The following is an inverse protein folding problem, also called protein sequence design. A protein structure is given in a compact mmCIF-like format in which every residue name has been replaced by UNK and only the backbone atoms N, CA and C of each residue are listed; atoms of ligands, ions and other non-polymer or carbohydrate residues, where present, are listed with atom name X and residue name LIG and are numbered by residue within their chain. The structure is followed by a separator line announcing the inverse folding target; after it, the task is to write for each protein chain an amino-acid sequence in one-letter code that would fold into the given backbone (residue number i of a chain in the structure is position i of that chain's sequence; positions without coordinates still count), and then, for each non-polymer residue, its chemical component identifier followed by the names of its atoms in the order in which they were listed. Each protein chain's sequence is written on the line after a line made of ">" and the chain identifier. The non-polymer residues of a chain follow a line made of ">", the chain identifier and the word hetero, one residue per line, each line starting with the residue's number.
data_IF_009820163299
#
_entry.id   IF_009820163299
#
_cell.length_a   1.000
_cell.length_b   1.000
_cell.length_c   1.000
_cell.angle_alpha   90.00
_cell.angle_beta   90.00
_cell.angle_gamma   90.00
#
_symmetry.space_group_name_H-M   'P 1'
#
loop_
_entity.id
_entity.type
_entity.pdbx_description
1 polymer ?
#
# COMPACT_ATOMS: atom_id res chain seq x y z
N UNK A 1 0.78 16.15 4.24
CA UNK A 1 0.92 16.90 2.95
C UNK A 1 -0.36 16.44 2.22
N UNK A 2 -0.72 17.39 1.24
CA UNK A 2 -1.85 17.48 0.43
C UNK A 2 -1.74 16.58 -0.28
N UNK A 3 -0.66 15.54 -0.81
CA UNK A 3 -0.50 14.77 -1.57
C UNK A 3 -0.68 13.12 -1.05
N UNK A 4 -0.33 13.15 0.37
CA UNK A 4 -0.90 11.93 1.32
C UNK A 4 -2.40 11.92 1.61
N UNK A 5 -2.94 12.93 1.44
CA UNK A 5 -4.74 13.34 1.85
C UNK A 5 -5.36 12.98 1.08
N UNK A 6 -4.85 13.24 -0.49
CA UNK A 6 -5.41 13.01 -1.93
C UNK A 6 -5.41 11.04 -1.67
N UNK A 7 -4.48 10.89 -1.80
CA UNK A 7 -3.99 9.15 -1.71
C UNK A 7 -4.74 8.62 -1.18
N UNK A 8 -5.17 9.06 0.55
CA UNK A 8 -5.74 8.23 1.53
C UNK A 8 -7.02 8.18 1.49
N UNK A 9 -7.62 9.20 0.28
CA UNK A 9 -9.07 9.73 0.34
C UNK A 9 -9.48 8.65 -1.23
N UNK A 10 -8.03 8.53 -2.00
CA UNK A 10 -8.75 7.61 -3.08
C UNK A 10 -8.59 6.31 -3.05
N UNK A 11 -7.65 5.90 -1.89
CA UNK A 11 -7.42 4.42 -1.65
C UNK A 11 -9.28 4.33 -0.51
N UNK A 12 -9.48 5.01 0.36
CA UNK A 12 -10.93 4.82 1.16
C UNK A 12 -11.47 4.71 0.41
N UNK A 13 -11.66 5.64 -0.97
CA UNK A 13 -13.20 5.50 -2.16
C UNK A 13 -13.32 4.40 -2.97
N UNK A 14 -11.77 4.07 -3.08
CA UNK A 14 -12.02 2.71 -4.05
C UNK A 14 -12.34 1.63 -2.71
N UNK A 15 -11.38 1.01 -1.44
CA UNK A 15 -12.53 0.02 -0.81
C UNK A 15 -13.73 0.34 -0.27
N UNK A 16 -14.37 1.05 -0.39
CA UNK A 16 -15.87 1.47 -0.25
C UNK A 16 -16.78 0.83 -1.66
N UNK A 17 -15.98 0.68 -2.21
CA UNK A 17 -16.91 0.49 -3.42
C UNK A 17 -16.53 -1.16 -3.73
N UNK A 18 -15.68 -1.32 -2.82
CA UNK A 18 -15.23 -2.95 -3.18
C UNK A 18 -15.36 -3.83 -1.62
N UNK A 19 -16.42 -4.15 -1.48
CA UNK A 19 -16.88 -4.95 -0.26
C UNK A 19 -15.62 -6.03 0.84
N UNK A 20 -15.42 -6.41 0.03
CA UNK A 20 -14.36 -7.65 0.15
C UNK A 20 -12.58 -6.96 0.88
N UNK A 21 -12.99 -5.74 0.89
CA UNK A 21 -11.76 -5.05 1.24
C UNK A 21 -12.21 -4.51 2.82
N UNK A 22 -13.44 -4.48 2.96
CA UNK A 22 -13.63 -3.85 3.87
C UNK A 22 -13.65 -5.20 5.40
N UNK A 23 -13.88 -5.92 5.22
CA UNK A 23 -13.03 -7.16 6.05
C UNK A 23 -12.13 -7.29 6.85
N UNK A 24 -11.18 -6.63 6.04
CA UNK A 24 -9.78 -6.13 6.27
C UNK A 24 -9.65 -4.88 7.59
N UNK A 25 -9.16 -5.35 8.98
CA UNK A 25 -8.71 -4.80 10.09
C UNK A 25 -7.80 -4.05 9.94
N UNK A 26 -7.84 -2.92 10.74
CA UNK A 26 -6.95 -1.78 10.37
C UNK A 26 -6.51 -1.16 9.29
N UNK A 27 -7.26 -0.90 8.27
CA UNK A 27 -7.57 -0.87 7.02
C UNK A 27 -7.09 0.63 6.85
N UNK A 28 -6.90 1.75 7.76
CA UNK A 28 -6.60 3.06 7.96
C UNK A 28 -4.74 3.00 8.38
N UNK A 29 -4.35 1.79 9.25
CA UNK A 29 -3.51 1.79 9.76
C UNK A 29 -2.58 1.23 8.31
N UNK A 30 -2.80 0.25 7.77
CA UNK A 30 -2.33 -0.30 6.48
C UNK A 30 -2.45 1.02 4.80
N UNK A 31 -3.02 1.71 4.77
CA UNK A 31 -3.30 2.52 3.94
C UNK A 31 -2.04 3.59 4.48
N UNK A 32 -1.84 4.39 5.68
CA UNK A 32 -0.97 5.20 6.19
C UNK A 32 0.62 4.95 6.03
N UNK A 33 0.77 3.25 6.08
CA UNK A 33 1.61 2.77 5.90
C UNK A 33 2.12 2.76 4.11
N UNK A 34 1.70 2.48 3.59
CA UNK A 34 1.23 2.29 2.18
C UNK A 34 1.83 3.18 1.76
N UNK A 35 0.87 4.31 2.01
CA UNK A 35 1.31 5.49 1.55
C UNK A 35 2.49 6.21 1.70
N UNK A 36 2.77 6.25 3.03
CA UNK A 36 4.44 7.15 2.80
C UNK A 36 5.27 6.15 2.94
N UNK A 37 5.19 4.82 3.12
CA UNK A 37 7.16 4.14 2.15
C UNK A 37 6.55 4.16 1.06
N UNK A 38 5.28 4.08 0.43
CA UNK A 38 5.36 4.10 -1.18
C UNK A 38 6.52 5.66 -1.86
N UNK A 39 5.82 6.50 -0.92
CA UNK A 39 6.20 8.04 -1.34
C UNK A 39 7.94 8.04 -0.85
N UNK A 40 8.32 7.50 0.01
CA UNK A 40 9.72 7.78 0.53
C UNK A 40 10.77 6.85 -0.65
N UNK A 41 10.04 5.01 -0.65
CA UNK A 41 10.65 4.49 -1.77
C UNK A 41 11.06 5.09 -2.68
N UNK A 42 9.74 5.67 -3.28
CA UNK A 42 10.05 6.06 -5.07
C UNK A 42 10.86 7.52 -5.03
N UNK A 43 10.87 8.39 -3.89
CA UNK A 43 11.92 9.63 -3.86
C UNK A 43 13.00 9.36 -3.56
N UNK A 44 13.49 8.36 -2.77
CA UNK A 44 14.97 7.66 -2.80
C UNK A 44 15.44 7.21 -3.92
N UNK A 45 14.76 6.37 -4.52
CA UNK A 45 14.99 5.58 -5.56
C UNK A 45 15.40 7.03 -6.53
N UNK A 46 14.67 7.84 -7.24
CA UNK A 46 14.61 8.83 -8.00
C UNK A 46 16.27 9.63 -7.49
N UNK A 47 16.39 9.62 -6.19
CA UNK A 47 17.35 10.76 -6.07
C UNK A 47 18.96 10.04 -5.80
N UNK A 48 18.67 8.66 -5.97
CA UNK A 48 19.95 8.20 -5.74
C UNK A 48 20.68 7.89 -7.38
N UNK A 49 22.25 8.24 -7.47
CA UNK A 49 22.77 8.26 -8.33
C UNK A 49 23.16 7.44 -9.51
N UNK A 50 23.12 5.87 -8.68
CA UNK A 50 23.61 4.26 -9.36
C UNK A 50 22.73 3.24 -8.43
N UNK A 51 21.58 3.68 -8.18
CA UNK A 51 20.21 2.36 -7.11
C UNK A 51 20.63 1.19 -7.74
N UNK A 52 21.31 0.22 -7.08
CA UNK A 52 21.27 -1.23 -7.12
C UNK A 52 20.53 -2.01 -7.82
N UNK A 53 18.78 -1.84 -7.75
CA UNK A 53 17.54 -2.15 -8.16
C UNK A 53 17.79 -0.98 -9.51
N UNK A 54 16.55 -1.43 -10.85
CA UNK A 54 15.60 -0.41 -11.54
C UNK A 54 14.38 0.09 -10.55
N UNK A 55 14.25 0.86 -11.15
CA UNK A 55 12.91 1.49 -10.46
C UNK A 55 11.51 0.47 -10.39
N UNK A 56 11.20 -0.19 -11.99
CA UNK A 56 9.99 -0.89 -12.07
C UNK A 56 10.68 -1.91 -10.93
N UNK A 57 11.93 -2.65 -11.10
CA UNK A 57 11.79 -4.01 -9.92
C UNK A 57 11.72 -3.54 -8.51
N UNK A 58 11.70 -1.90 -7.79
CA UNK A 58 11.60 -1.48 -6.52
C UNK A 58 9.90 -0.99 -6.34
N UNK A 59 9.39 -0.74 -7.97
CA UNK A 59 7.72 -0.74 -7.47
C UNK A 59 6.98 -2.32 -7.97
N UNK A 60 7.53 -3.18 -8.01
CA UNK A 60 7.51 -4.09 -8.34
C UNK A 60 7.06 -4.88 -7.05
N UNK A 61 8.43 -4.79 -6.75
CA UNK A 61 9.07 -5.31 -4.48
C UNK A 61 7.70 -4.41 -3.64
N UNK A 62 7.62 -3.25 -3.97
CA UNK A 62 6.48 -3.07 -2.89
C UNK A 62 5.12 -3.20 -2.99
N UNK A 63 4.50 -3.34 -4.12
CA UNK A 63 3.29 -3.95 -4.66
C UNK A 63 3.10 -5.13 -4.51
N UNK A 64 4.37 -6.00 -4.63
CA UNK A 64 4.45 -7.47 -3.78
C UNK A 64 4.35 -7.60 -2.25
N UNK A 65 5.03 -6.89 -1.46
CA UNK A 65 5.21 -6.40 0.27
C UNK A 65 3.58 -6.44 0.39
N UNK A 66 2.98 -5.44 -0.17
CA UNK A 66 1.46 -4.54 0.32
C UNK A 66 0.53 -5.44 0.04
N UNK A 67 0.68 -6.51 -1.30
CA UNK A 67 -0.13 -7.13 -1.80
C UNK A 67 -0.46 -8.76 -0.67
N UNK A 68 0.87 -9.27 -0.56
CA UNK A 68 0.93 -10.40 0.41
C UNK A 68 0.60 -10.27 2.03
N UNK A 69 0.76 -8.86 2.55
CA UNK A 69 0.00 -8.37 3.46
C UNK A 69 -1.41 -8.17 3.68
N UNK A 70 -2.37 -7.37 2.37
CA UNK A 70 -3.59 -7.18 2.46
C UNK A 70 -4.41 -9.04 1.95
N UNK A 71 -3.51 -9.86 1.31
CA UNK A 71 -3.61 -11.24 1.16
C UNK A 71 -3.94 -11.70 2.70
N UNK A 72 -3.01 -11.48 3.25
CA UNK A 72 -3.09 -12.50 4.58
C UNK A 72 -3.76 -12.22 5.67
N UNK A 73 -4.57 -10.36 5.77
CA UNK A 73 -5.39 -9.65 6.89
C UNK A 73 -6.74 -10.40 5.87
N UNK A 74 -6.76 -10.89 4.84
CA UNK A 74 -8.05 -10.86 4.08
C UNK A 74 -8.51 -13.03 4.46
N UNK A 75 -7.37 -13.36 4.62
CA UNK A 75 -7.41 -14.76 5.02
C UNK A 75 -7.93 -14.91 6.22
N UNK A 76 -6.92 -14.19 7.31
CA UNK A 76 -7.22 -13.87 8.76
C UNK A 76 -9.00 -14.05 9.11
N UNK A 77 -9.30 -12.33 8.11
CA UNK A 77 -10.78 -12.23 8.14
C UNK A 77 -11.81 -12.98 8.32
N UNK A 78 -11.44 -14.31 7.04
CA UNK A 78 -12.42 -14.79 6.60
C UNK A 78 -12.57 -16.34 7.46
N UNK A 79 -11.29 -16.59 8.15
CA UNK A 79 -11.30 -17.92 9.59
C UNK A 79 -11.91 -17.21 10.62
N UNK A 80 -12.12 -15.97 10.79
CA UNK A 80 -12.77 -15.51 11.77
C UNK A 80 -14.39 -14.94 11.59
N UNK A 81 -14.68 -15.07 10.46
CA UNK A 81 -16.58 -15.40 9.69
C UNK A 81 -17.17 -16.35 10.12
#
# INVERSE_FOLDING_TARGET
>A
PKIEQALMEVIMKYMMHNPKYLKINNLPVITYICINSGIFNVARHLILPNPFISFDEMVQGLTTMIMSYINTEMARSEDQS
#
